data_IF_510986151105
#
_entry.id   IF_510986151105
#
_cell.length_a   1.000
_cell.length_b   1.000
_cell.length_c   1.000
_cell.angle_alpha   90.00
_cell.angle_beta   90.00
_cell.angle_gamma   90.00
#
_symmetry.space_group_name_H-M   'P 1'
#
loop_
_entity.id
_entity.type
_entity.pdbx_description
1 polymer ?
#
# COMPACT_ATOMS: atom_id res chain seq x y z
N UNK A 1 5.27 8.21 -7.97
CA UNK A 1 5.21 9.12 -6.55
C UNK A 1 5.25 10.65 -6.47
N UNK A 2 5.68 11.46 -7.64
CA UNK A 2 5.11 12.71 -7.88
C UNK A 2 3.15 13.18 -8.03
N UNK A 3 2.95 11.93 -8.54
CA UNK A 3 1.58 12.31 -8.73
C UNK A 3 0.77 11.79 -7.31
N UNK A 4 1.42 10.64 -6.32
CA UNK A 4 0.79 10.59 -4.86
C UNK A 4 0.88 11.99 -4.03
N UNK A 5 2.14 12.23 -3.68
CA UNK A 5 2.22 13.77 -3.51
C UNK A 5 1.39 15.14 -3.83
N UNK A 6 1.32 14.96 -5.19
CA UNK A 6 -0.08 15.92 -5.85
C UNK A 6 -0.95 15.54 -5.21
N UNK A 7 -1.88 14.92 -4.68
CA UNK A 7 -2.94 14.25 -4.13
C UNK A 7 -3.08 14.56 -3.34
N UNK A 8 -2.41 13.95 -2.19
CA UNK A 8 -1.83 14.33 -1.19
C UNK A 8 -1.42 15.53 -0.81
N UNK A 9 -0.80 16.17 -1.32
CA UNK A 9 -0.82 17.81 -1.27
C UNK A 9 -2.32 18.94 -1.52
N UNK A 10 -2.79 18.30 -2.32
CA UNK A 10 -4.07 19.01 -2.99
C UNK A 10 -5.27 18.37 -1.67
N UNK A 11 -5.21 17.31 -1.37
CA UNK A 11 -6.07 16.78 -0.16
C UNK A 11 -5.89 18.02 0.97
N UNK A 12 -4.59 17.93 1.39
CA UNK A 12 -4.26 18.50 2.74
C UNK A 12 -4.45 19.80 2.65
N UNK A 13 -4.35 20.35 1.28
CA UNK A 13 -5.10 21.97 0.64
C UNK A 13 -6.72 22.08 1.25
N UNK A 14 -7.17 20.91 0.82
CA UNK A 14 -8.66 20.90 0.92
C UNK A 14 -9.31 20.87 2.49
N UNK A 15 -8.51 20.59 3.31
CA UNK A 15 -9.32 20.60 4.78
C UNK A 15 -9.89 21.20 5.50
N UNK A 16 -10.35 22.83 4.64
CA UNK A 16 -10.66 23.74 5.93
C UNK A 16 -12.14 24.08 4.86
N UNK A 17 -12.50 23.74 4.34
CA UNK A 17 -14.32 24.08 3.20
C UNK A 17 -15.10 22.90 3.61
N UNK A 18 -14.64 21.60 3.10
CA UNK A 18 -15.81 20.40 3.21
C UNK A 18 -16.52 19.77 4.42
N UNK A 19 -16.01 20.17 5.43
CA UNK A 19 -16.69 19.45 6.15
C UNK A 19 -18.17 20.11 6.56
N UNK A 20 -17.83 21.20 6.59
CA UNK A 20 -19.62 21.93 6.58
C UNK A 20 -20.47 21.42 5.56
N UNK A 21 -20.10 21.01 4.58
CA UNK A 21 -20.84 20.70 3.17
C UNK A 21 -21.23 19.13 2.67
N UNK A 22 -20.27 17.78 3.17
CA UNK A 22 -20.49 16.67 2.73
C UNK A 22 -20.84 16.04 3.79
N UNK A 23 -22.04 14.90 3.32
CA UNK A 23 -21.94 13.85 4.65
C UNK A 23 -21.38 13.13 4.77
N UNK A 24 -21.48 13.01 6.39
CA UNK A 24 -20.31 11.48 7.02
C UNK A 24 -19.90 10.52 6.22
N UNK A 25 -21.33 9.84 5.59
CA UNK A 25 -20.62 8.76 4.98
C UNK A 25 -19.76 8.94 3.32
N UNK A 26 -20.01 10.06 3.00
CA UNK A 26 -18.92 10.13 1.61
C UNK A 26 -17.43 10.39 2.25
N UNK A 27 -17.23 11.03 3.16
CA UNK A 27 -15.80 11.29 3.81
C UNK A 27 -15.07 9.83 4.41
N UNK A 28 -15.86 8.91 4.63
CA UNK A 28 -15.52 7.86 4.73
C UNK A 28 -15.45 6.75 3.31
N UNK A 29 -16.47 6.88 2.17
CA UNK A 29 -16.12 6.34 1.36
C UNK A 29 -14.93 6.97 0.37
N UNK A 30 -14.26 8.54 0.62
CA UNK A 30 -13.02 8.47 0.15
C UNK A 30 -12.42 8.09 1.30
N UNK A 31 -12.44 7.88 2.28
CA UNK A 31 -11.11 7.68 2.96
C UNK A 31 -10.29 5.89 2.63
N UNK A 32 -11.80 5.48 2.41
CA UNK A 32 -11.64 4.19 1.71
C UNK A 32 -10.72 3.82 0.51
N UNK A 33 -11.60 4.13 -0.49
CA UNK A 33 -10.69 4.67 -1.87
C UNK A 33 -9.14 4.70 -1.61
N UNK A 34 -8.99 6.19 -0.97
CA UNK A 34 -7.57 6.39 -0.81
C UNK A 34 -6.19 5.11 -0.22
N UNK A 35 -7.01 4.58 0.52
CA UNK A 35 -6.36 3.28 1.52
C UNK A 35 -6.03 2.77 0.26
N UNK A 36 -6.96 2.02 -0.36
CA UNK A 36 -6.73 0.57 -1.29
C UNK A 36 -5.94 1.16 -2.57
N UNK A 37 -6.29 2.62 -3.46
CA UNK A 37 -5.18 2.97 -4.18
C UNK A 37 -3.87 2.86 -3.23
N UNK A 38 -3.44 3.88 -2.68
CA UNK A 38 -2.34 3.63 -1.95
C UNK A 38 -1.52 1.74 -2.39
N UNK A 39 -2.02 0.93 -1.79
CA UNK A 39 -2.42 -0.79 -1.69
C UNK A 39 -2.09 -1.16 -2.98
N UNK A 40 -2.62 -0.53 -3.93
CA UNK A 40 -2.31 -0.77 -5.70
C UNK A 40 -1.25 -0.43 -6.01
N UNK A 41 -0.83 0.70 -5.55
CA UNK A 41 0.28 1.54 -5.88
C UNK A 41 2.18 0.67 -4.88
N UNK A 42 1.55 0.69 -3.85
CA UNK A 42 2.42 -0.40 -2.91
C UNK A 42 3.07 -1.53 -3.23
N UNK A 43 2.07 -2.19 -4.43
CA UNK A 43 2.33 -3.22 -5.54
C UNK A 43 2.85 -3.31 -6.61
N UNK A 44 2.73 -1.98 -6.49
CA UNK A 44 3.20 -1.31 -8.39
C UNK A 44 2.23 -1.43 -9.68
N UNK A 45 0.89 -1.90 -9.24
CA UNK A 45 -0.06 -1.96 -10.05
C UNK A 45 -0.70 -0.79 -10.38
N UNK A 46 0.21 0.35 -11.58
CA UNK A 46 -0.55 0.94 -11.96
C UNK A 46 -1.55 1.79 -12.56
N UNK A 47 -1.67 0.49 -13.42
CA UNK A 47 -3.06 0.21 -14.03
C UNK A 47 -4.42 -0.06 -13.45
N UNK A 48 -4.21 -0.61 -12.50
CA UNK A 48 -5.36 -0.80 -11.47
C UNK A 48 -5.52 0.01 -10.85
N UNK A 49 -4.70 0.86 -10.73
CA UNK A 49 -4.60 2.09 -9.32
C UNK A 49 -5.50 3.24 -9.89
N UNK A 50 -5.12 3.45 -11.64
CA UNK A 50 -5.80 4.71 -12.19
C UNK A 50 -7.43 3.91 -12.42
N UNK A 51 -7.58 2.67 -12.47
CA UNK A 51 -8.94 2.19 -13.18
C UNK A 51 -10.02 2.55 -11.89
N UNK A 52 -9.07 2.60 -10.51
CA UNK A 52 -9.90 2.59 -8.95
C UNK A 52 -10.12 4.06 -8.78
N UNK A 53 -9.05 4.79 -9.08
CA UNK A 53 -9.42 6.47 -9.05
C UNK A 53 -10.45 6.34 -10.01
N UNK A 54 -10.99 6.34 -11.30
CA UNK A 54 -11.84 6.63 -11.81
C UNK A 54 -13.09 5.99 -11.42
N UNK A 55 -13.36 5.27 -10.61
CA UNK A 55 -14.15 4.64 -9.88
C UNK A 55 -14.85 5.38 -8.58
N UNK A 56 -13.25 5.39 -8.04
CA UNK A 56 -13.99 6.40 -6.72
C UNK A 56 -14.76 7.94 -6.78
N UNK A 57 -14.14 8.25 -7.83
CA UNK A 57 -13.92 10.12 -8.18
C UNK A 57 -15.91 9.63 -8.55
N UNK A 58 -16.14 8.39 -9.11
CA UNK A 58 -17.42 8.39 -9.72
C UNK A 58 -18.61 7.70 -8.27
N UNK A 59 -17.94 7.05 -7.67
CA UNK A 59 -18.60 6.54 -6.82
C UNK A 59 -18.99 7.86 -5.24
N UNK A 60 -18.26 8.58 -4.87
CA UNK A 60 -17.98 9.82 -4.52
C UNK A 60 -19.13 10.95 -5.00
N UNK A 61 -19.50 11.25 -6.41
CA UNK A 61 -20.08 12.03 -7.10
C UNK A 61 -21.98 11.30 -6.84
N UNK A 62 -21.84 10.30 -6.79
CA UNK A 62 -22.83 9.36 -6.52
C UNK A 62 -23.64 9.19 -5.13
N UNK A 63 -22.61 9.59 -4.58
CA UNK A 63 -22.75 9.26 -2.80
C UNK A 63 -23.10 11.06 -2.21
N UNK A 64 -23.12 11.83 -3.24
CA UNK A 64 -23.22 13.73 -2.97
C UNK A 64 -24.08 13.63 -3.38
N UNK A 65 -24.96 12.88 -4.37
CA UNK A 65 -26.04 13.07 -4.87
C UNK A 65 -27.35 12.11 -4.25
N UNK A 66 -27.12 11.18 -3.31
CA UNK A 66 -27.66 10.10 -2.33
C UNK A 66 -27.41 11.02 -1.14
N UNK A 67 -27.09 12.11 -0.52
CA UNK A 67 -27.00 12.17 0.47
C UNK A 67 -27.93 13.83 0.03
N UNK A 68 -27.90 14.46 -0.84
CA UNK A 68 -29.26 15.71 -1.06
C UNK A 68 -30.72 15.13 -0.77
N UNK A 69 -30.87 14.13 -1.37
CA UNK A 69 -32.52 13.40 -1.20
C UNK A 69 -32.58 12.91 -0.20
N UNK A 70 -32.16 12.76 0.99
CA UNK A 70 -32.46 12.75 2.85
C UNK A 70 -32.64 11.08 2.99
N UNK A 71 -31.53 10.73 2.35
CA UNK A 71 -31.22 9.02 2.12
C UNK A 71 -30.21 8.42 2.92
N UNK A 72 -29.77 9.07 4.07
CA UNK A 72 -28.72 8.96 4.74
C UNK A 72 -28.78 7.67 5.45
N UNK A 73 -30.00 6.34 5.60
CA UNK A 73 -29.94 5.57 5.58
C UNK A 73 -29.32 4.55 4.81
N UNK A 74 -29.56 4.65 3.78
CA UNK A 74 -29.40 3.78 2.71
C UNK A 74 -27.68 3.96 2.14
N UNK A 75 -27.01 4.95 2.43
CA UNK A 75 -25.90 5.75 2.11
C UNK A 75 -24.51 5.01 3.03
N UNK A 76 -25.67 4.46 3.88
CA UNK A 76 -24.55 4.13 5.28
C UNK A 76 -24.75 2.45 4.78
N UNK A 77 -25.69 1.52 4.41
CA UNK A 77 -25.33 0.50 4.10
C UNK A 77 -24.37 0.50 3.01
N UNK A 78 -24.47 1.39 1.97
CA UNK A 78 -23.68 1.13 0.79
C UNK A 78 -22.14 1.19 1.31
N UNK A 79 -21.75 2.23 2.41
CA UNK A 79 -20.77 2.16 2.82
C UNK A 79 -20.30 1.39 3.78
N UNK A 80 -21.01 0.50 4.64
CA UNK A 80 -20.81 -0.39 5.23
C UNK A 80 -20.31 -1.93 4.25
N UNK A 81 -21.24 -1.96 3.61
CA UNK A 81 -20.93 -3.29 2.53
C UNK A 81 -19.23 -3.99 2.38
N UNK A 82 -18.44 -2.61 1.58
CA UNK A 82 -17.33 -3.35 1.39
C UNK A 82 -16.21 -3.68 2.85
N UNK A 83 -16.60 -2.46 3.85
CA UNK A 83 -16.17 -3.42 4.98
C UNK A 83 -16.24 -4.73 5.78
N UNK A 84 -17.65 -4.95 5.70
CA UNK A 84 -17.70 -6.15 5.63
C UNK A 84 -17.20 -7.19 5.07
N UNK A 85 -17.50 -7.29 3.78
CA UNK A 85 -16.34 -7.66 2.81
C UNK A 85 -15.30 -8.05 3.03
N UNK A 86 -14.78 -7.23 3.43
CA UNK A 86 -13.05 -7.28 3.92
C UNK A 86 -12.90 -7.49 4.98
N UNK A 87 -13.29 -7.30 5.81
CA UNK A 87 -13.52 -8.07 7.17
C UNK A 87 -13.81 -9.79 7.06
N UNK A 88 -14.64 -10.20 6.46
CA UNK A 88 -15.11 -11.69 6.20
C UNK A 88 -13.36 -12.16 5.36
N UNK A 89 -13.12 -11.78 4.34
CA UNK A 89 -12.10 -11.97 3.70
C UNK A 89 -11.36 -12.31 4.37
N UNK A 90 -10.89 -11.66 4.98
CA UNK A 90 -9.42 -11.38 5.91
C UNK A 90 -9.82 -12.59 6.66
N UNK A 91 -10.98 -12.60 7.71
CA UNK A 91 -11.31 -14.12 8.55
C UNK A 91 -10.90 -14.94 7.83
N UNK A 92 -11.53 -15.51 6.96
CA UNK A 92 -11.62 -16.94 5.68
C UNK A 92 -10.07 -16.88 5.68
N UNK A 93 -8.78 -16.01 5.18
CA UNK A 93 -7.62 -15.94 4.85
C UNK A 93 -6.83 -16.82 6.18
N UNK A 94 -7.22 -15.70 7.39
CA UNK A 94 -6.10 -16.00 8.60
C UNK A 94 -6.58 -17.68 9.15
N UNK A 95 -7.70 -17.69 8.76
CA UNK A 95 -8.32 -19.38 9.03
C UNK A 95 -8.08 -20.29 8.36
N UNK A 96 -8.05 -20.13 6.74
CA UNK A 96 -7.30 -20.58 5.79
C UNK A 96 -5.27 -20.67 6.04
N UNK A 97 -5.20 -20.14 6.72
CA UNK A 97 -3.54 -19.82 6.90
C UNK A 97 -2.90 -19.41 5.51
N UNK A 98 -3.46 -18.72 4.57
CA UNK A 98 -2.98 -18.31 3.01
C UNK A 98 -2.06 -17.60 3.09
N UNK A 99 -2.07 -16.57 4.61
CA UNK A 99 -1.24 -15.54 4.41
C UNK A 99 0.37 -16.32 4.97
N UNK A 100 0.58 -17.24 5.13
CA UNK A 100 1.37 -17.75 5.66
C UNK A 100 2.68 -18.14 4.26
N UNK A 101 1.59 -18.93 3.59
CA UNK A 101 2.72 -18.94 2.32
C UNK A 101 2.69 -17.97 1.53
N UNK A 102 2.37 -17.15 1.68
CA UNK A 102 2.05 -15.81 0.24
C UNK A 102 3.73 -14.99 1.76
N UNK A 103 3.54 -14.70 2.80
CA UNK A 103 5.09 -14.37 3.52
C UNK A 103 6.36 -14.96 3.12
N UNK A 104 6.13 -16.24 2.77
CA UNK A 104 7.44 -17.21 2.35
C UNK A 104 7.68 -16.52 1.02
N UNK A 105 6.72 -16.88 -0.25
CA UNK A 105 6.72 -16.47 -1.42
C UNK A 105 7.33 -14.84 -1.45
N UNK A 106 6.58 -14.06 -0.69
CA UNK A 106 7.61 -12.67 -1.06
C UNK A 106 8.63 -12.52 -0.22
N UNK A 107 9.69 -13.30 0.81
CA UNK A 107 10.43 -13.72 1.53
C UNK A 107 11.75 -14.64 0.34
N UNK A 108 10.75 -15.18 -0.18
CA UNK A 108 11.77 -15.84 -1.46
C UNK A 108 12.47 -14.73 -2.72
N UNK A 109 10.84 -14.40 -3.02
CA UNK A 109 11.13 -12.88 -3.86
C UNK A 109 12.33 -12.14 -4.17
N UNK A 110 11.81 -11.31 -2.47
CA UNK A 110 13.56 -9.95 -1.51
C UNK A 110 14.79 -11.18 -1.63
N UNK A 111 14.35 -12.46 -1.53
CA UNK A 111 16.12 -12.90 -1.35
C UNK A 111 16.95 -13.71 -2.91
N UNK A 112 15.95 -13.84 -3.75
CA UNK A 112 16.45 -13.87 -5.37
C UNK A 112 17.39 -12.86 -5.39
N UNK A 113 16.48 -11.54 -5.17
CA UNK A 113 16.98 -10.27 -5.37
C UNK A 113 18.63 -9.71 -4.76
N UNK A 114 18.02 -10.20 -3.24
CA UNK A 114 19.76 -10.15 -2.55
C UNK A 114 20.49 -10.93 -2.81
N UNK A 115 19.90 -12.57 -3.30
CA UNK A 115 21.17 -13.30 -3.71
C UNK A 115 22.45 -13.41 -4.97
N UNK A 116 21.21 -12.72 -5.82
CA UNK A 116 22.13 -11.97 -6.69
C UNK A 116 23.18 -10.89 -6.30
N UNK A 117 23.63 -10.36 -5.51
CA UNK A 117 23.79 -9.23 -4.75
C UNK A 117 24.78 -9.64 -4.24
N UNK A 118 24.69 -10.97 -3.60
CA UNK A 118 25.34 -11.77 -2.28
C UNK A 118 26.04 -12.18 -2.48
N UNK A 119 26.17 -13.29 -4.21
CA UNK A 119 26.75 -13.89 -4.83
C UNK A 119 27.87 -12.99 -5.57
N UNK A 120 27.81 -11.71 -5.72
CA UNK A 120 28.68 -10.64 -6.46
C UNK A 120 29.63 -10.43 -5.38
N UNK A 121 29.22 -9.90 -4.38
CA UNK A 121 29.79 -9.65 -3.12
C UNK A 121 30.68 -10.95 -2.34
N UNK A 122 30.24 -11.73 -2.45
CA UNK A 122 31.16 -12.93 -2.18
C UNK A 122 32.51 -12.91 -3.43
N UNK A 123 32.71 -12.65 -4.26
CA UNK A 123 33.75 -12.26 -5.60
C UNK A 123 34.34 -11.06 -4.92
N UNK A 124 34.10 -9.92 -4.58
CA UNK A 124 34.33 -8.93 -4.50
C UNK A 124 35.24 -9.04 -2.99
N UNK A 125 34.35 -9.69 -1.97
CA UNK A 125 35.12 -9.76 -0.84
C UNK A 125 36.60 -10.77 -0.73
N UNK A 126 36.23 -11.80 -1.43
CA UNK A 126 37.20 -13.16 -2.00
C UNK A 126 38.45 -12.42 -2.61
N UNK A 127 38.49 -11.15 -3.39
CA UNK A 127 39.30 -10.42 -4.60
C UNK A 127 40.34 -9.34 -3.09
N UNK A 128 39.16 -9.14 -2.54
CA UNK A 128 39.82 -8.10 -1.13
C UNK A 128 40.66 -8.81 -0.63
N UNK A 129 40.09 -10.13 -0.23
CA UNK A 129 41.22 -10.71 0.55
C UNK A 129 42.39 -11.07 0.48
N UNK A 130 42.32 -11.65 -1.17
CA UNK A 130 43.38 -12.07 -2.17
C UNK A 130 44.14 -10.82 -1.80
N UNK A 131 44.15 -9.15 -1.95
CA UNK A 131 44.74 -7.81 -1.87
C UNK A 131 45.25 -7.84 -0.50
N UNK A 132 44.29 -8.25 0.46
CA UNK A 132 44.86 -7.68 2.04
C UNK A 132 45.73 -8.79 2.75
N UNK A 133 45.96 -10.32 1.90
CA UNK A 133 46.49 -11.34 2.31
C UNK A 133 48.67 -10.64 1.40
N UNK A 134 48.96 -10.07 1.23
CA UNK A 134 49.84 -9.15 0.67
C UNK A 134 50.26 -8.04 1.35
N UNK A 135 49.75 -7.26 2.53
CA UNK A 135 49.77 -6.53 3.20
C UNK A 135 49.84 -6.89 4.77
N UNK A 136 51.09 -6.85 5.49
CA UNK A 136 50.61 -6.68 7.10
C UNK A 136 50.11 -5.63 7.73
N UNK A 137 48.76 -5.86 7.63
CA UNK A 137 48.31 -4.80 8.60
C UNK A 137 47.28 -5.71 9.70
N UNK A 138 48.02 -6.17 10.57
CA UNK A 138 47.54 -6.36 11.89
C UNK A 138 46.12 -5.68 12.46
N UNK A 139 45.84 -6.44 13.46
CA UNK A 139 44.82 -5.91 14.36
C UNK A 139 43.21 -5.96 14.07
N UNK A 140 42.31 -6.49 14.29
CA UNK A 140 42.02 -7.06 15.92
C UNK A 140 40.48 -6.14 16.14
N UNK A 141 39.43 -7.09 16.24
CA UNK A 141 38.88 -6.72 17.17
C UNK A 141 37.16 -8.02 17.06
N UNK A 142 37.69 -8.69 17.94
CA UNK A 142 36.35 -9.05 18.90
C UNK A 142 35.36 -7.67 19.63
N UNK A 143 33.92 -7.96 19.05
CA UNK A 143 32.66 -7.81 19.45
C UNK A 143 31.86 -7.81 18.71
#
# INVERSE_FOLDING_TARGET
MLLFIFVVSNVNTLNMRFVDALCPPALLYLLYIVVHIGLDLAFGLFATAAGKVVMGITGVIILDALCSVDLGVVSWVIVATPFIMVALATSISLGLGIDREAGKLMREGFSSLTGENLKNRDKMVSTLKDEVGALPLSQDSTY
#
